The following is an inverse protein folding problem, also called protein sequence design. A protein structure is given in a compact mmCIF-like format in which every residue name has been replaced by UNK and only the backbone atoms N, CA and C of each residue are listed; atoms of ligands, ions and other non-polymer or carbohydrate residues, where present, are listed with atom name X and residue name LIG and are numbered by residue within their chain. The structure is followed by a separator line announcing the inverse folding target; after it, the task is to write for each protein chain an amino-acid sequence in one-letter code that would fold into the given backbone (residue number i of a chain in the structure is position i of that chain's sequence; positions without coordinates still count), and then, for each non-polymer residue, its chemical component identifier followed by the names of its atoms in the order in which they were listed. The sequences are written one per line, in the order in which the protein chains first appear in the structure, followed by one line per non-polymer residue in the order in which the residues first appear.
data_IF_323527128986
#
_entry.id   IF_323527128986
#
_cell.length_a   1.000
_cell.length_b   1.000
_cell.length_c   1.000
_cell.angle_alpha   90.00
_cell.angle_beta   90.00
_cell.angle_gamma   90.00
#
_symmetry.space_group_name_H-M   'P 1'
#
loop_
_entity.id
_entity.type
_entity.pdbx_description
1 polymer ?
#
# COMPACT_ATOMS: atom_id res chain seq x y z
N UNK A 1 54.18 -41.83 69.77
CA UNK A 1 53.16 -40.80 70.35
C UNK A 1 52.07 -40.98 69.80
N UNK A 2 50.99 -40.83 70.45
CA UNK A 2 50.26 -40.25 71.67
C UNK A 2 49.71 -39.40 70.52
N UNK A 3 47.69 -39.89 70.95
CA UNK A 3 46.98 -38.39 70.78
C UNK A 3 46.69 -38.60 69.46
N UNK A 4 45.23 -38.44 68.97
CA UNK A 4 43.72 -38.13 69.24
C UNK A 4 43.86 -36.49 68.33
N UNK A 5 42.58 -36.64 67.82
CA UNK A 5 41.08 -37.47 67.73
C UNK A 5 40.70 -36.66 66.13
N UNK A 6 39.49 -37.26 66.08
CA UNK A 6 38.03 -36.68 65.67
C UNK A 6 38.09 -35.56 64.24
N UNK A 7 37.76 -35.96 62.94
CA UNK A 7 37.01 -35.00 61.99
C UNK A 7 36.85 -36.71 61.17
N UNK A 8 35.86 -37.45 60.64
CA UNK A 8 34.81 -36.97 59.81
C UNK A 8 33.78 -37.97 60.00
N UNK A 9 33.49 -38.42 60.95
CA UNK A 9 32.11 -39.32 61.05
C UNK A 9 30.27 -38.49 60.26
N UNK A 10 30.66 -38.07 59.30
CA UNK A 10 30.37 -37.18 58.30
C UNK A 10 29.52 -37.49 57.22
N UNK A 11 29.77 -38.54 56.96
CA UNK A 11 29.52 -39.06 55.23
C UNK A 11 28.54 -40.30 55.15
N UNK A 12 27.82 -40.37 56.13
CA UNK A 12 26.69 -40.76 56.27
C UNK A 12 25.12 -39.67 56.45
N UNK A 13 24.66 -39.93 55.31
CA UNK A 13 23.54 -39.44 55.43
C UNK A 13 22.90 -37.81 54.75
N UNK A 14 23.22 -37.41 53.51
CA UNK A 14 22.80 -36.28 53.04
C UNK A 14 22.75 -36.14 51.33
N UNK A 15 22.45 -37.44 50.77
CA UNK A 15 22.25 -37.21 49.05
C UNK A 15 21.05 -37.90 49.35
N UNK A 16 19.51 -37.83 49.89
CA UNK A 16 18.05 -38.08 49.70
C UNK A 16 17.68 -36.62 49.60
N UNK A 17 17.85 -36.32 48.56
CA UNK A 17 16.88 -35.08 47.86
C UNK A 17 17.28 -35.27 46.31
N UNK A 18 16.30 -36.37 46.27
CA UNK A 18 15.79 -36.15 44.75
C UNK A 18 14.31 -35.37 44.44
N UNK A 19 15.47 -34.46 43.55
CA UNK A 19 14.80 -32.98 43.32
C UNK A 19 14.12 -33.87 41.84
N UNK A 20 13.26 -33.99 41.57
CA UNK A 20 12.37 -34.15 40.03
C UNK A 20 13.09 -33.06 39.12
N UNK A 21 13.92 -33.47 38.75
CA UNK A 21 14.39 -32.62 37.42
C UNK A 21 12.93 -32.65 36.46
N UNK A 22 12.01 -32.51 36.90
CA UNK A 22 10.77 -32.44 35.61
C UNK A 22 11.57 -31.92 34.56
N UNK A 23 11.65 -32.74 33.32
CA UNK A 23 11.67 -32.02 32.35
C UNK A 23 10.05 -30.99 32.10
N UNK A 24 10.34 -29.68 32.25
CA UNK A 24 9.42 -29.10 31.50
C UNK A 24 10.17 -29.36 30.00
N UNK A 25 9.96 -30.64 29.40
CA UNK A 25 9.20 -30.65 27.91
C UNK A 25 7.97 -29.24 27.86
N UNK A 26 8.46 -28.27 27.49
CA UNK A 26 7.23 -27.36 27.74
C UNK A 26 7.08 -27.88 26.31
N UNK A 27 6.10 -28.94 26.49
CA UNK A 27 4.47 -29.31 25.79
C UNK A 27 3.96 -27.81 25.70
N UNK A 28 4.35 -27.11 25.48
CA UNK A 28 3.42 -26.05 24.17
C UNK A 28 2.89 -26.90 22.84
N UNK A 29 2.54 -27.48 23.32
CA UNK A 29 1.77 -28.67 21.87
C UNK A 29 0.50 -27.44 22.56
N UNK A 30 0.75 -25.98 22.28
CA UNK A 30 -0.08 -25.31 21.52
C UNK A 30 0.22 -24.93 20.01
N UNK A 31 -0.03 -26.46 19.40
CA UNK A 31 -0.93 -26.34 18.14
C UNK A 31 -2.27 -25.50 18.15
N UNK A 32 -1.87 -24.11 18.98
CA UNK A 32 -2.97 -23.22 18.44
C UNK A 32 -2.84 -22.73 16.48
N UNK A 33 -3.58 -23.85 15.93
CA UNK A 33 -4.22 -23.72 15.19
C UNK A 33 -4.81 -23.22 14.70
N UNK A 34 -4.70 -21.36 15.11
CA UNK A 34 -4.82 -20.39 14.35
C UNK A 34 -5.99 -20.82 13.36
N UNK A 35 -7.31 -20.86 13.59
CA UNK A 35 -8.76 -21.04 12.77
C UNK A 35 -8.55 -20.16 11.91
N UNK A 36 -7.94 -19.48 11.21
CA UNK A 36 -8.11 -18.54 9.83
C UNK A 36 -9.71 -18.83 9.40
N UNK A 37 -10.36 -17.29 9.40
CA UNK A 37 -12.08 -16.77 8.70
C UNK A 37 -11.47 -16.19 7.90
N UNK A 38 -12.61 -16.26 6.97
CA UNK A 38 -12.57 -15.44 5.72
C UNK A 38 -12.69 -13.69 6.07
N UNK A 39 -13.61 -13.53 7.47
CA UNK A 39 -13.69 -12.00 7.92
C UNK A 39 -12.32 -11.87 8.82
N UNK A 40 -10.98 -12.40 8.45
CA UNK A 40 -10.02 -11.99 9.63
C UNK A 40 -9.46 -10.97 8.64
N UNK A 41 -9.81 -11.20 7.21
CA UNK A 41 -9.29 -9.82 6.22
C UNK A 41 -9.79 -8.32 6.38
N UNK A 42 -10.94 -8.53 7.38
CA UNK A 42 -11.32 -7.30 7.36
C UNK A 42 -11.01 -6.34 8.97
N UNK A 43 -10.40 -5.06 7.95
CA UNK A 43 -10.03 -4.09 9.17
C UNK A 43 -9.17 -2.95 8.72
N UNK A 44 -8.37 -2.50 9.28
CA UNK A 44 -7.17 -1.42 9.02
C UNK A 44 -6.46 -2.03 8.76
N UNK A 45 -5.41 -1.29 7.58
CA UNK A 45 -4.21 -1.98 7.42
C UNK A 45 -3.03 -0.10 7.35
N UNK A 46 -2.04 -0.35 7.65
CA UNK A 46 -1.00 0.17 6.93
C UNK A 46 0.38 -0.65 6.18
N UNK A 47 1.38 0.25 5.61
CA UNK A 47 2.44 -0.47 5.33
C UNK A 47 3.27 0.19 4.06
N UNK A 48 3.92 -0.54 3.43
CA UNK A 48 4.32 -0.06 2.00
C UNK A 48 3.52 -0.35 0.90
N UNK A 49 3.41 0.81 -0.03
CA UNK A 49 3.16 0.88 -1.26
C UNK A 49 4.18 1.07 -1.69
N UNK A 50 4.63 0.74 -3.31
CA UNK A 50 5.66 0.79 -4.02
C UNK A 50 5.12 0.98 -5.40
N UNK A 51 5.54 1.89 -6.52
CA UNK A 51 5.13 2.07 -7.46
C UNK A 51 6.59 2.31 -8.33
N UNK A 52 6.60 0.65 -9.34
CA UNK A 52 7.69 0.90 -9.85
C UNK A 52 7.45 0.47 -11.49
N UNK A 53 8.39 0.83 -12.25
CA UNK A 53 8.21 0.13 -13.94
C UNK A 53 8.20 -1.30 -14.17
N UNK A 54 7.80 -1.68 -15.11
CA UNK A 54 8.00 -2.95 -15.29
C UNK A 54 9.26 -3.35 -15.64
N UNK A 55 10.36 -2.94 -16.29
CA UNK A 55 11.75 -3.00 -16.91
C UNK A 55 12.83 -2.53 -16.08
N UNK A 56 12.35 -1.66 -15.36
CA UNK A 56 13.61 -0.85 -14.38
C UNK A 56 13.59 -1.77 -13.23
N UNK A 57 14.98 -2.31 -12.25
CA UNK A 57 15.18 -2.73 -11.12
C UNK A 57 14.72 -1.23 -9.93
N UNK A 58 14.37 -1.75 -9.19
CA UNK A 58 13.62 -0.70 -8.01
C UNK A 58 14.74 -0.04 -7.65
N UNK A 59 14.36 1.62 -7.91
CA UNK A 59 14.49 2.80 -7.62
C UNK A 59 13.01 2.61 -6.85
N UNK A 60 13.62 2.71 -5.58
CA UNK A 60 12.02 2.75 -4.63
C UNK A 60 12.11 4.59 -4.28
N UNK A 61 11.81 5.02 -5.39
CA UNK A 61 11.03 7.18 -5.17
C UNK A 61 10.07 6.68 -4.61
N UNK A 62 10.09 7.78 -3.90
CA UNK A 62 9.05 8.34 -3.34
C UNK A 62 7.88 7.92 -2.47
N UNK A 63 7.62 8.10 -0.76
CA UNK A 63 8.16 8.78 0.08
C UNK A 63 7.61 8.91 1.22
N UNK A 64 7.13 9.46 2.96
CA UNK A 64 7.01 8.87 3.78
C UNK A 64 5.47 9.09 3.47
N UNK A 65 4.69 8.56 2.39
CA UNK A 65 3.10 8.68 2.43
C UNK A 65 2.77 7.98 3.45
N UNK A 66 2.07 8.34 4.18
CA UNK A 66 1.00 8.03 5.41
C UNK A 66 -0.35 6.96 4.36
N UNK A 67 0.13 5.95 3.57
CA UNK A 67 -0.69 5.05 3.16
C UNK A 67 -1.61 4.62 3.89
N UNK A 68 -2.49 4.34 3.71
CA UNK A 68 -3.54 3.43 4.68
C UNK A 68 -4.55 2.75 3.48
N UNK A 69 -5.17 1.42 4.17
CA UNK A 69 -6.15 0.75 3.52
C UNK A 69 -7.25 0.00 4.26
N UNK A 70 -8.19 0.20 4.54
CA UNK A 70 -9.52 -0.03 4.79
C UNK A 70 -10.02 -1.34 3.64
N UNK A 71 -9.86 -2.39 5.03
CA UNK A 71 -11.26 -3.66 4.22
C UNK A 71 -12.33 -4.00 4.59
N UNK A 72 -13.26 -3.88 4.18
CA UNK A 72 -14.51 -4.13 4.39
C UNK A 72 -15.44 -5.00 4.26
N UNK A 73 -16.23 -5.76 4.15
CA UNK A 73 -17.22 -6.64 2.91
C UNK A 73 -17.21 -6.49 2.21
N UNK A 74 -17.70 -4.95 1.69
CA UNK A 74 -17.61 -4.44 0.05
C UNK A 74 -16.14 -4.43 -0.70
N UNK A 75 -15.42 -4.00 -0.04
CA UNK A 75 -14.18 -4.14 -0.98
C UNK A 75 -12.50 -3.45 -0.47
N UNK A 76 -11.94 -2.98 -0.87
CA UNK A 76 -10.95 -2.37 -0.09
C UNK A 76 -10.66 -0.79 -0.54
N UNK A 77 -10.75 -0.19 0.06
CA UNK A 77 -10.12 1.47 0.22
C UNK A 77 -8.60 1.72 0.47
N UNK A 78 -7.76 2.19 -0.76
CA UNK A 78 -6.68 2.89 -0.61
C UNK A 78 -6.38 4.20 -0.60
N UNK A 79 -5.70 4.67 0.13
CA UNK A 79 -5.81 6.07 0.54
C UNK A 79 -4.22 6.05 0.29
N UNK A 80 -3.93 8.04 -0.25
CA UNK A 80 -2.69 8.45 -0.53
C UNK A 80 -1.95 7.39 -1.46
N UNK A 81 -2.07 6.79 -2.65
CA UNK A 81 -1.25 6.34 -3.52
C UNK A 81 -0.57 7.04 -4.01
N UNK A 82 0.69 6.66 -4.33
CA UNK A 82 2.07 7.54 -5.20
C UNK A 82 1.29 7.51 -6.53
N UNK A 83 1.75 8.68 -6.82
CA UNK A 83 0.97 9.01 -8.49
C UNK A 83 2.16 10.04 -8.93
N UNK A 84 3.31 10.38 -8.34
CA UNK A 84 4.29 11.59 -9.25
C UNK A 84 4.55 11.17 -10.25
N UNK A 85 4.98 9.49 -9.91
CA UNK A 85 5.76 9.00 -11.42
C UNK A 85 4.97 8.84 -12.65
N UNK A 86 3.71 8.35 -12.27
CA UNK A 86 3.07 8.74 -13.82
C UNK A 86 2.90 9.67 -14.09
N UNK A 87 2.52 10.84 -13.06
CA UNK A 87 2.64 12.65 -13.79
C UNK A 87 3.96 12.65 -14.27
N UNK A 88 4.99 12.41 -14.17
CA UNK A 88 6.12 12.82 -14.42
C UNK A 88 6.33 12.02 -15.72
N UNK A 89 6.12 10.64 -16.04
CA UNK A 89 6.08 9.86 -17.42
C UNK A 89 5.23 10.96 -18.15
N UNK A 90 3.87 10.86 -18.09
CA UNK A 90 2.95 11.63 -18.92
C UNK A 90 3.01 12.99 -19.49
N UNK A 91 3.49 13.91 -18.68
CA UNK A 91 3.45 15.20 -18.93
C UNK A 91 4.98 15.45 -19.30
N UNK A 92 5.65 14.73 -18.88
CA UNK A 92 7.71 14.61 -19.51
C UNK A 92 7.95 16.49 -19.62
N UNK A 93 7.28 17.13 -18.84
CA UNK A 93 7.58 18.79 -18.94
C UNK A 93 8.32 19.14 -17.61
N UNK A 94 9.79 18.65 -16.89
CA UNK A 94 9.41 19.40 -15.41
C UNK A 94 8.79 20.91 -14.92
N UNK A 95 9.01 21.97 -15.50
CA UNK A 95 7.92 22.89 -15.30
C UNK A 95 6.54 22.93 -15.32
N UNK A 96 5.89 22.39 -16.27
CA UNK A 96 4.90 22.07 -15.76
C UNK A 96 4.12 21.17 -14.53
N UNK A 97 5.44 20.14 -14.35
CA UNK A 97 5.21 19.30 -13.20
C UNK A 97 5.27 20.07 -11.99
N UNK A 98 5.71 20.90 -11.90
CA UNK A 98 6.64 22.05 -10.64
C UNK A 98 4.88 22.49 -10.05
N UNK A 99 4.36 23.00 -11.39
CA UNK A 99 3.16 23.53 -11.15
C UNK A 99 2.30 23.00 -10.68
N UNK A 100 1.80 21.44 -11.23
CA UNK A 100 0.85 20.99 -11.07
C UNK A 100 0.63 20.27 -9.79
N UNK A 101 2.18 19.00 -9.74
CA UNK A 101 2.26 18.48 -8.67
C UNK A 101 1.91 18.96 -6.95
N UNK A 102 1.93 20.42 -6.56
CA UNK A 102 1.20 21.09 -5.41
C UNK A 102 -0.50 21.47 -5.34
N UNK A 103 -0.72 21.16 -6.62
CA UNK A 103 -2.35 21.14 -6.83
C UNK A 103 -3.13 19.57 -6.55
N UNK A 104 -2.33 18.57 -6.66
CA UNK A 104 -2.60 16.98 -6.64
C UNK A 104 -3.27 16.76 -5.27
N UNK A 105 -4.28 16.93 -5.00
CA UNK A 105 -4.90 16.48 -3.70
C UNK A 105 -4.90 14.61 -3.55
N UNK A 106 -5.05 14.17 -2.39
CA UNK A 106 -5.14 12.97 -2.11
C UNK A 106 -5.62 12.20 -3.05
N UNK A 107 -4.64 11.09 -3.99
CA UNK A 107 -5.01 10.34 -4.81
C UNK A 107 -5.64 9.14 -3.98
N UNK A 108 -6.87 8.88 -4.03
CA UNK A 108 -7.70 7.42 -3.60
C UNK A 108 -8.21 6.55 -4.31
N UNK A 109 -8.56 5.27 -3.76
CA UNK A 109 -9.00 4.42 -4.65
C UNK A 109 -9.53 3.15 -4.01
N UNK A 110 -10.76 2.64 -4.70
CA UNK A 110 -11.65 1.63 -4.41
C UNK A 110 -11.74 0.60 -5.07
N UNK A 111 -11.90 -0.80 -4.78
CA UNK A 111 -11.66 -2.19 -5.34
C UNK A 111 -12.74 -3.18 -4.82
N UNK A 112 -13.41 -3.87 -5.44
CA UNK A 112 -13.92 -4.88 -5.28
C UNK A 112 -13.03 -6.34 -5.00
N UNK A 113 -13.25 -6.94 -3.92
CA UNK A 113 -12.25 -8.59 -3.94
C UNK A 113 -13.47 -9.67 -3.31
N UNK A 114 -12.97 -10.62 -3.49
CA UNK A 114 -13.53 -12.13 -3.43
C UNK A 114 -12.49 -12.56 -2.30
N UNK A 115 -12.85 -13.42 -1.14
CA UNK A 115 -11.71 -14.23 -0.57
C UNK A 115 -12.01 -15.50 0.10
N UNK A 116 -11.43 -16.54 -0.25
CA UNK A 116 -11.04 -17.83 0.81
C UNK A 116 -10.10 -18.29 0.80
N UNK A 117 -10.47 -19.63 2.06
CA UNK A 117 -9.26 -19.83 3.05
C UNK A 117 -8.38 -20.38 1.64
N UNK A 118 -7.03 -20.08 2.08
CA UNK A 118 -6.25 -20.78 1.40
C UNK A 118 -5.80 -22.42 1.44
N UNK A 119 -5.36 -23.30 0.57
CA UNK A 119 -5.15 -24.68 0.93
C UNK A 119 -4.00 -25.42 2.28
N UNK A 120 -3.25 -24.36 2.51
CA UNK A 120 -2.88 -24.63 3.60
C UNK A 120 -3.48 -24.41 5.25
N UNK A 121 -3.96 -23.71 4.81
CA UNK A 121 -5.68 -23.33 5.74
C UNK A 121 -5.15 -22.42 6.74
N UNK A 122 -3.96 -21.64 6.37
CA UNK A 122 -2.78 -20.55 7.58
C UNK A 122 -2.99 -19.30 6.73
N UNK A 123 -4.01 -19.12 5.80
CA UNK A 123 -4.32 -18.13 5.25
C UNK A 123 -5.49 -17.99 4.30
N UNK A 124 -5.71 -16.65 4.14
CA UNK A 124 -6.52 -16.22 2.69
C UNK A 124 -5.55 -16.10 1.19
N UNK A 125 -6.74 -16.41 -0.03
CA UNK A 125 -6.43 -16.03 -1.29
C UNK A 125 -7.40 -14.96 -1.28
N UNK A 126 -7.02 -14.18 -2.32
CA UNK A 126 -7.90 -13.12 -2.40
C UNK A 126 -7.56 -12.94 -4.54
N UNK A 127 -9.31 -12.35 -4.38
CA UNK A 127 -9.04 -12.07 -6.19
C UNK A 127 -9.72 -10.16 -6.42
N UNK A 128 -9.09 -9.49 -6.56
CA UNK A 128 -8.80 -8.75 -6.90
C UNK A 128 -9.63 -7.77 -7.88
N UNK A 129 -10.81 -7.16 -8.05
CA UNK A 129 -11.43 -6.54 -8.67
C UNK A 129 -11.09 -5.65 -9.43
N UNK A 130 -10.08 -4.96 -10.02
CA UNK A 130 -9.83 -3.50 -10.36
C UNK A 130 -10.61 -2.70 -11.29
N UNK A 131 -11.69 -2.76 -11.48
CA UNK A 131 -12.79 -2.36 -12.71
C UNK A 131 -12.57 -0.99 -12.73
N UNK A 132 -12.54 0.18 -11.96
CA UNK A 132 -12.23 1.25 -12.19
C UNK A 132 -10.96 2.11 -12.21
N UNK A 133 -10.62 3.23 -13.02
CA UNK A 133 -9.45 3.61 -13.12
C UNK A 133 -9.37 4.51 -11.82
N UNK A 134 -7.95 4.87 -11.42
CA UNK A 134 -7.52 5.86 -10.42
C UNK A 134 -7.77 7.29 -11.12
N UNK A 135 -8.15 7.85 -10.53
CA UNK A 135 -8.21 9.80 -11.43
C UNK A 135 -7.08 10.40 -10.56
N UNK A 136 -6.57 11.17 -11.14
CA UNK A 136 -5.49 12.19 -10.72
C UNK A 136 -6.40 13.68 -10.91
N UNK A 137 -6.97 13.91 -9.93
CA UNK A 137 -7.08 15.17 -10.69
C UNK A 137 -6.46 16.67 -10.39
N UNK A 138 -6.02 17.79 -11.00
CA UNK A 138 -5.17 18.52 -10.98
C UNK A 138 -5.81 19.67 -11.75
N UNK A 139 -5.06 21.33 -11.34
CA UNK A 139 -4.86 22.16 -12.27
C UNK A 139 -3.85 22.37 -12.89
N UNK A 140 -4.19 22.97 -14.00
CA UNK A 140 -3.17 23.72 -14.71
C UNK A 140 -3.50 24.95 -15.12
N UNK A 141 -2.83 25.94 -14.78
CA UNK A 141 -3.02 27.52 -15.76
C UNK A 141 -3.07 27.42 -16.81
N UNK A 142 -4.55 27.78 -17.55
CA UNK A 142 -4.57 27.93 -19.01
C UNK A 142 -3.84 28.96 -19.29
N UNK A 143 -2.90 29.06 -20.82
CA UNK A 143 -2.14 30.46 -20.89
C UNK A 143 -3.07 31.51 -20.86
N UNK A 144 -3.10 32.57 -20.48
CA UNK A 144 -4.34 33.75 -21.10
C UNK A 144 -3.58 33.96 -22.23
N UNK A 145 -4.24 33.58 -23.57
CA UNK A 145 -4.57 34.16 -24.59
C UNK A 145 -4.77 35.84 -24.63
N UNK A 146 -3.89 36.37 -24.86
CA UNK A 146 -3.40 37.46 -24.73
C UNK A 146 -5.02 38.74 -24.83
N UNK A 147 -5.54 38.71 -23.85
CA UNK A 147 -6.60 39.41 -24.46
C UNK A 147 -6.21 41.35 -24.15
N UNK A 148 -6.05 42.05 -25.51
CA UNK A 148 -5.34 43.57 -25.59
C UNK A 148 -6.34 43.89 -24.60
N UNK A 149 -5.34 44.72 -24.15
CA UNK A 149 -5.39 45.64 -23.11
C UNK A 149 -7.03 46.42 -22.99
N UNK A 150 -7.40 46.71 -22.15
CA UNK A 150 -8.17 47.89 -21.59
C UNK A 150 -8.27 47.69 -19.87
N UNK A 151 -8.03 48.75 -19.43
CA UNK A 151 -7.96 49.33 -18.39
C UNK A 151 -8.64 49.23 -17.29
N UNK A 152 -8.83 48.84 -16.01
CA UNK A 152 -9.62 49.62 -15.06
C UNK A 152 -10.68 48.49 -14.26
N UNK A 153 -10.05 47.96 -12.98
CA UNK A 153 -11.60 48.00 -11.74
C UNK A 153 -10.75 47.03 -10.58
N UNK A 154 -10.93 47.69 -9.40
CA UNK A 154 -10.75 47.13 -8.66
C UNK A 154 -11.67 45.74 -8.17
N UNK A 155 -10.59 44.65 -8.25
CA UNK A 155 -11.07 43.17 -7.97
C UNK A 155 -10.98 42.94 -6.61
N UNK A 156 -11.67 42.92 -5.51
CA UNK A 156 -11.63 42.22 -4.31
C UNK A 156 -11.22 40.22 -4.81
N UNK A 157 -9.51 40.43 -3.79
CA UNK A 157 -9.62 38.91 -3.94
C UNK A 157 -10.59 38.44 -3.57
N UNK A 158 -11.06 37.56 -3.94
CA UNK A 158 -11.61 36.30 -3.59
C UNK A 158 -10.63 34.91 -4.32
N UNK A 159 -10.21 34.28 -2.96
CA UNK A 159 -9.30 33.11 -3.33
C UNK A 159 -10.13 32.34 -4.28
N UNK A 160 -9.89 32.26 -5.48
CA UNK A 160 -10.22 31.34 -6.54
C UNK A 160 -10.05 29.60 -5.77
N UNK A 161 -10.70 29.27 -4.71
CA UNK A 161 -10.70 27.60 -4.95
C UNK A 161 -10.22 27.07 -6.52
N UNK A 162 -9.20 27.45 -6.81
CA UNK A 162 -8.60 26.58 -8.04
C UNK A 162 -8.80 24.96 -8.12
N UNK A 163 -10.63 24.64 -8.31
CA UNK A 163 -11.13 23.25 -8.67
C UNK A 163 -10.06 22.88 -9.95
N UNK A 164 -9.85 21.55 -10.11
CA UNK A 164 -8.78 20.83 -10.66
C UNK A 164 -9.79 20.99 -11.94
N UNK A 165 -8.80 21.13 -13.03
CA UNK A 165 -9.46 21.31 -14.34
C UNK A 165 -9.32 20.15 -15.57
N UNK A 166 -8.03 19.28 -15.16
CA UNK A 166 -7.18 18.51 -15.48
C UNK A 166 -7.78 16.92 -14.60
N UNK A 167 -8.05 15.61 -15.51
CA UNK A 167 -8.22 14.58 -14.35
C UNK A 167 -7.44 13.31 -15.48
N UNK A 168 -6.93 12.88 -15.08
CA UNK A 168 -5.80 11.73 -15.44
C UNK A 168 -6.69 10.61 -15.21
N UNK A 169 -6.68 9.60 -15.89
CA UNK A 169 -7.27 8.16 -15.13
C UNK A 169 -6.30 7.49 -15.82
N UNK A 170 -6.02 6.34 -14.83
CA UNK A 170 -4.95 5.17 -14.66
C UNK A 170 -5.80 3.87 -14.64
N UNK A 171 -5.77 3.39 -15.62
CA UNK A 171 -6.56 2.10 -16.14
C UNK A 171 -5.53 1.11 -15.41
N UNK A 172 -6.59 0.05 -14.52
CA UNK A 172 -5.94 -1.30 -13.74
C UNK A 172 -6.29 -2.31 -14.17
N UNK A 173 -5.37 -3.04 -13.74
CA UNK A 173 -5.73 -4.84 -14.11
C UNK A 173 -4.74 -5.65 -12.35
N UNK A 174 -5.22 -6.70 -12.19
CA UNK A 174 -5.05 -6.85 -11.08
C UNK A 174 -3.83 -8.33 -11.71
N UNK A 175 -2.47 -7.82 -11.30
CA UNK A 175 -1.32 -8.86 -11.47
C UNK A 175 -1.69 -10.30 -10.96
N UNK A 176 -1.84 -10.37 -9.90
CA UNK A 176 -2.13 -11.54 -9.12
C UNK A 176 -3.61 -11.79 -8.33
N UNK A 177 -3.26 -13.24 -7.47
CA UNK A 177 -4.20 -13.20 -6.64
C UNK A 177 -3.31 -12.49 -5.25
N UNK A 178 -4.21 -11.87 -4.24
CA UNK A 178 -3.51 -11.26 -3.34
C UNK A 178 -3.74 -12.70 -2.11
N UNK A 179 -2.88 -12.43 -0.84
CA UNK A 179 -2.57 -13.41 0.12
C UNK A 179 -2.66 -12.06 1.48
N UNK A 180 -3.57 -13.00 2.44
CA UNK A 180 -3.36 -12.37 3.47
C UNK A 180 -2.82 -13.83 4.70
N UNK A 181 -2.16 -13.41 5.46
CA UNK A 181 -1.47 -14.80 6.33
C UNK A 181 -0.69 -13.75 7.35
N UNK A 182 -0.28 -14.23 8.33
CA UNK A 182 0.27 -13.37 9.73
C UNK A 182 -0.22 -11.92 9.84
N UNK A 183 -1.20 -12.12 9.68
CA UNK A 183 -1.89 -9.93 9.77
C UNK A 183 -1.46 -9.36 8.68
N UNK A 184 -0.72 -10.11 7.65
CA UNK A 184 -0.74 -9.15 6.11
C UNK A 184 -0.94 -9.38 5.03
N UNK A 185 -1.51 -8.43 4.76
CA UNK A 185 -2.27 -8.90 3.24
C UNK A 185 -1.32 -8.12 2.08
N UNK A 186 -1.01 -8.75 0.96
CA UNK A 186 -0.37 -8.61 0.26
C UNK A 186 -1.28 -8.83 -1.00
N UNK A 187 -1.40 -7.66 -2.16
CA UNK A 187 -1.49 -7.83 -3.61
C UNK A 187 -0.83 -6.99 -4.52
N UNK A 188 -1.29 -6.57 -6.06
CA UNK A 188 -0.68 -5.62 -6.68
C UNK A 188 -1.47 -5.81 -7.82
N UNK A 189 -1.20 -4.53 -8.32
CA UNK A 189 -2.50 -3.96 -9.51
C UNK A 189 -0.91 -3.19 -10.46
N UNK A 190 -1.56 -3.65 -11.80
CA UNK A 190 -0.84 -2.92 -12.54
C UNK A 190 -1.55 -1.97 -13.43
N UNK A 191 -0.65 -0.93 -14.05
CA UNK A 191 -1.42 0.45 -14.82
C UNK A 191 -0.90 -0.37 -16.08
N UNK A 192 -2.53 -0.67 -16.81
CA UNK A 192 -2.76 -0.98 -18.13
C UNK A 192 -2.44 -0.06 -19.20
N UNK A 193 -2.79 1.27 -18.59
CA UNK A 193 -3.13 2.46 -19.86
C UNK A 193 -3.64 3.85 -18.95
N UNK A 194 -2.89 4.96 -19.34
CA UNK A 194 -3.06 6.34 -18.50
C UNK A 194 -3.72 7.68 -19.96
N UNK A 195 -4.24 7.99 -19.72
CA UNK A 195 -5.32 9.13 -20.93
C UNK A 195 -6.25 9.91 -19.82
N UNK A 196 -6.54 11.18 -20.11
CA UNK A 196 -7.13 11.97 -20.19
C UNK A 196 -8.56 11.86 -19.90
N UNK A 197 -9.26 12.03 -19.10
CA UNK A 197 -10.43 12.14 -19.23
C UNK A 197 -11.35 13.25 -19.53
N UNK A 198 -11.25 12.73 -21.50
CA UNK A 198 -12.01 13.57 -22.42
C UNK A 198 -13.35 14.02 -22.10
N UNK A 199 -13.44 15.79 -22.23
CA UNK A 199 -14.39 16.24 -22.14
C UNK A 199 -15.28 15.90 -24.05
N UNK A 200 -15.73 15.27 -24.29
CA UNK A 200 -16.31 15.12 -25.75
C UNK A 200 -15.31 15.27 -27.00
N UNK A 201 -16.09 14.49 -27.94
CA UNK A 201 -14.58 13.92 -28.51
C UNK A 201 -14.33 14.30 -29.53
N UNK A 202 -13.09 14.95 -29.11
CA UNK A 202 -12.19 15.12 -30.05
C UNK A 202 -11.25 13.71 -31.80
N UNK A 203 -11.45 13.59 -32.59
CA UNK A 203 -11.05 13.16 -33.40
C UNK A 203 -10.17 12.57 -33.23
N UNK A 204 -9.75 11.04 -32.66
CA UNK A 204 -8.48 9.99 -32.51
C UNK A 204 -7.79 9.92 -33.68
N UNK A 205 -6.33 10.90 -33.99
CA UNK A 205 -5.46 10.91 -34.46
C UNK A 205 -4.31 9.74 -33.34
N UNK A 206 -3.73 8.73 -33.96
CA UNK A 206 -3.01 8.30 -33.36
C UNK A 206 -1.97 8.62 -32.54
N UNK A 207 -2.06 8.91 -31.38
CA UNK A 207 -1.05 9.01 -30.45
C UNK A 207 -0.25 7.12 -30.22
N UNK A 208 0.84 7.17 -30.21
CA UNK A 208 1.55 5.96 -29.54
C UNK A 208 1.09 5.98 -28.22
N UNK A 209 0.44 4.87 -28.02
CA UNK A 209 -0.11 4.64 -26.25
C UNK A 209 1.79 4.89 -25.76
N UNK A 210 1.88 5.85 -24.55
CA UNK A 210 2.69 5.52 -23.83
C UNK A 210 2.29 4.16 -22.98
N UNK A 211 2.92 2.85 -23.26
CA UNK A 211 3.03 2.03 -22.54
C UNK A 211 3.99 2.01 -21.51
N UNK A 212 2.85 2.69 -19.95
CA UNK A 212 3.36 2.91 -18.88
C UNK A 212 3.12 1.70 -18.51
N UNK A 213 4.23 1.13 -18.30
CA UNK A 213 4.51 -0.20 -17.69
C UNK A 213 4.25 -0.21 -16.11
N UNK A 214 3.60 0.20 -15.21
CA UNK A 214 3.37 0.06 -14.11
C UNK A 214 3.13 -0.94 -12.88
N UNK A 215 3.31 -1.23 -12.30
CA UNK A 215 3.13 -1.97 -10.86
C UNK A 215 3.02 -0.88 -9.40
N UNK A 216 1.97 -1.07 -8.90
CA UNK A 216 1.70 -0.85 -7.41
C UNK A 216 1.69 -2.46 -7.06
N UNK A 217 2.37 -2.32 -6.34
CA UNK A 217 2.57 -3.72 -5.32
C UNK A 217 2.54 -3.50 -3.63
N UNK A 218 1.54 -3.84 -2.99
CA UNK A 218 1.29 -3.82 -1.96
C UNK A 218 1.53 -4.42 -0.81
N UNK A 219 2.23 -4.30 0.07
CA UNK A 219 2.48 -5.19 1.68
C UNK A 219 1.80 -4.33 2.82
N UNK A 220 0.56 -4.86 3.37
CA UNK A 220 -0.28 -4.25 4.41
C UNK A 220 -0.11 -4.82 5.82
N UNK A 221 0.42 -4.07 6.71
CA UNK A 221 0.16 -4.85 8.19
C UNK A 221 -0.90 -4.23 8.88
N UNK A 222 -1.70 -5.53 9.13
CA UNK A 222 -2.95 -4.87 9.76
C UNK A 222 -2.70 -4.36 11.39
N UNK A 223 -3.39 -3.16 11.72
CA UNK A 223 -3.48 -2.69 12.61
C UNK A 223 -4.31 -3.28 13.84
#
# INVERSE_FOLDING_TARGET
MKNLMKLQNAFFAVILFGLTATFMACSSDDDDKTNIQVSDVIGKYSGEVTLNPFTSPRENTEGENNFSAEVTADGIKLSNLPFERILKDYINDEAVLAEILPTVEAVNYETAYTSKINEEKNGLELVIKADSPIAISYYLAEEEVAREDNTDGEGNGEEVENAPNHTLLVALEANAKGTYQDKTLNFSLIVTDVSEQEAVPATKEGTEKPQGEYIYAFSLLKK
#
